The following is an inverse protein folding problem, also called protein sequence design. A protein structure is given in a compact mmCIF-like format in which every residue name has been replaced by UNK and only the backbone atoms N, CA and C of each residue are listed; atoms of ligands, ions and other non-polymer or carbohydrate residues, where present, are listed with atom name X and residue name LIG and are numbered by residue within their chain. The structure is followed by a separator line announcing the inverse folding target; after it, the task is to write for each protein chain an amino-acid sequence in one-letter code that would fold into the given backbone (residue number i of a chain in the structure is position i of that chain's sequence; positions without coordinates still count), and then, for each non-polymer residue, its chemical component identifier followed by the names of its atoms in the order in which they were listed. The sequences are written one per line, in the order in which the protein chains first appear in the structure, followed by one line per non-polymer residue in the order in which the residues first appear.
data_IF_597908372063
#
_entry.id   IF_597908372063
#
_cell.length_a   1.000
_cell.length_b   1.000
_cell.length_c   1.000
_cell.angle_alpha   90.00
_cell.angle_beta   90.00
_cell.angle_gamma   90.00
#
_symmetry.space_group_name_H-M   'P 1'
#
loop_
_entity.id
_entity.type
_entity.pdbx_description
1 polymer ?
#
# COMPACT_ATOMS: atom_id res chain seq x y z
N UNK A 1 -9.36 13.80 -28.42
CA UNK A 1 -10.59 12.66 -27.80
C UNK A 1 -9.69 12.74 -26.29
N UNK A 2 -10.01 12.90 -25.09
CA UNK A 2 -9.16 12.62 -23.88
C UNK A 2 -9.32 11.14 -23.43
N UNK A 3 -8.20 10.19 -23.69
CA UNK A 3 -8.61 9.02 -23.12
C UNK A 3 -8.64 8.99 -21.35
N UNK A 4 -9.64 9.06 -20.90
CA UNK A 4 -9.67 8.58 -19.45
C UNK A 4 -8.62 7.20 -19.31
N UNK A 5 -7.51 7.45 -18.60
CA UNK A 5 -7.13 6.26 -18.44
C UNK A 5 -7.78 6.21 -16.90
N UNK A 6 -8.11 5.41 -16.83
CA UNK A 6 -9.22 4.72 -15.91
C UNK A 6 -8.69 3.54 -14.80
N UNK A 7 -7.58 4.53 -13.82
CA UNK A 7 -7.25 3.49 -12.94
C UNK A 7 -8.03 3.34 -11.70
N UNK A 8 -8.86 2.47 -11.50
CA UNK A 8 -9.90 2.29 -10.48
C UNK A 8 -9.27 1.79 -9.03
N UNK A 9 -9.29 2.68 -8.02
CA UNK A 9 -8.63 2.18 -6.67
C UNK A 9 -10.09 2.13 -5.80
N UNK A 10 -9.37 0.45 -5.06
CA UNK A 10 -10.66 0.51 -4.03
C UNK A 10 -9.63 -0.03 -3.01
N UNK A 11 -10.40 0.46 -1.78
CA UNK A 11 -9.67 0.08 -0.17
C UNK A 11 -9.66 -1.65 0.08
N UNK A 12 -8.46 -1.76 0.49
CA UNK A 12 -8.36 -3.27 1.31
C UNK A 12 -8.00 -2.97 2.49
N UNK A 13 -7.22 -2.75 3.01
CA UNK A 13 -6.75 -1.73 4.72
C UNK A 13 -6.16 -0.66 4.72
N UNK A 14 -6.89 0.10 5.88
CA UNK A 14 -6.55 1.73 6.52
C UNK A 14 -6.09 1.18 7.92
N UNK A 15 -4.81 1.82 8.12
CA UNK A 15 -4.90 1.58 9.68
C UNK A 15 -4.10 3.20 10.49
N UNK A 16 -4.03 3.62 11.23
CA UNK A 16 -3.84 5.09 11.76
C UNK A 16 -2.80 4.81 13.21
N UNK A 17 -1.96 5.35 13.54
CA UNK A 17 -1.10 5.17 14.32
C UNK A 17 -0.77 6.65 14.79
N UNK A 18 -0.65 7.15 15.63
CA UNK A 18 -0.67 8.38 17.00
C UNK A 18 1.02 8.08 17.62
N UNK A 19 1.77 8.93 17.03
CA UNK A 19 2.99 9.07 17.48
C UNK A 19 3.14 10.35 18.22
N UNK A 20 4.09 10.83 19.01
CA UNK A 20 4.65 12.15 19.68
C UNK A 20 4.64 13.14 18.87
N UNK A 21 5.21 12.37 16.86
CA UNK A 21 5.54 13.51 16.02
C UNK A 21 4.58 13.53 15.06
N UNK A 22 2.85 13.16 15.34
CA UNK A 22 2.16 12.92 14.75
C UNK A 22 1.45 12.05 14.40
N UNK A 23 0.76 11.93 13.06
CA UNK A 23 -0.06 11.22 12.37
C UNK A 23 0.50 10.35 11.30
N UNK A 24 0.60 9.13 12.05
CA UNK A 24 1.00 7.90 10.61
C UNK A 24 0.05 7.49 10.09
N UNK A 25 -0.31 7.26 8.47
CA UNK A 25 -1.43 6.52 7.98
C UNK A 25 -1.24 5.71 7.25
N UNK A 26 -1.67 4.12 7.20
CA UNK A 26 -1.07 3.74 6.56
C UNK A 26 -2.19 2.96 6.03
N UNK A 27 -2.10 2.48 4.14
CA UNK A 27 -3.02 2.62 3.06
C UNK A 27 -2.78 1.36 2.42
N UNK A 28 -3.75 0.61 2.25
CA UNK A 28 -3.45 -0.57 0.98
C UNK A 28 -4.89 -0.48 0.13
N UNK A 29 -4.19 -0.35 -1.06
CA UNK A 29 -5.01 -0.20 -2.17
C UNK A 29 -5.05 -1.17 -2.99
N UNK A 30 -6.02 -1.96 -3.87
CA UNK A 30 -6.28 -2.77 -5.27
C UNK A 30 -5.87 -1.49 -6.36
N UNK A 31 -5.12 -1.80 -7.08
CA UNK A 31 -5.03 -0.70 -8.86
C UNK A 31 -5.84 -1.98 -9.57
N UNK A 32 -6.76 -1.46 -10.36
CA UNK A 32 -6.95 -1.83 -11.43
C UNK A 32 -6.93 -1.16 -12.63
N UNK A 33 -6.02 -1.30 -13.17
CA UNK A 33 -5.96 -0.44 -14.56
C UNK A 33 -6.65 -0.58 -15.92
N UNK A 34 -7.53 0.11 -15.92
CA UNK A 34 -8.32 0.32 -17.32
C UNK A 34 -8.10 0.05 -18.89
N UNK A 35 -6.90 0.49 -18.92
CA UNK A 35 -6.11 0.84 -20.01
C UNK A 35 -5.52 -0.40 -20.70
N UNK A 36 -5.52 -1.74 -19.43
CA UNK A 36 -4.47 -2.92 -20.32
C UNK A 36 -5.52 -3.75 -20.30
N UNK A 37 -5.49 -4.47 -21.10
CA UNK A 37 -6.17 -5.58 -21.78
C UNK A 37 -6.56 -6.20 -20.79
N UNK A 38 -8.05 -7.54 -20.86
CA UNK A 38 -8.54 -8.61 -19.65
C UNK A 38 -7.51 -9.39 -19.03
N UNK A 39 -6.02 -9.06 -18.93
CA UNK A 39 -5.29 -9.98 -18.59
C UNK A 39 -4.26 -9.10 -17.69
N UNK A 40 -4.46 -7.28 -17.53
CA UNK A 40 -3.69 -6.76 -16.44
C UNK A 40 -4.15 -6.99 -15.16
N UNK A 41 -3.42 -7.55 -14.53
CA UNK A 41 -3.47 -8.59 -13.24
C UNK A 41 -3.76 -7.32 -12.17
N UNK A 42 -4.05 -7.82 -11.29
CA UNK A 42 -4.95 -6.43 -10.54
C UNK A 42 -3.35 -6.12 -9.22
N UNK A 43 -2.79 -4.96 -9.46
CA UNK A 43 -1.55 -4.38 -8.70
C UNK A 43 -1.91 -4.30 -7.27
N UNK A 44 -1.44 -4.58 -6.28
CA UNK A 44 -2.22 -4.17 -4.73
C UNK A 44 -0.86 -3.09 -4.61
N UNK A 45 -1.32 -2.13 -3.21
CA UNK A 45 -0.03 -1.35 -3.08
C UNK A 45 -0.15 -0.59 -1.69
N UNK A 46 1.06 -0.61 -0.70
CA UNK A 46 0.54 -0.28 0.67
C UNK A 46 1.32 0.74 0.42
N UNK A 47 0.79 2.22 1.36
CA UNK A 47 1.20 3.81 1.22
C UNK A 47 1.57 3.86 2.63
N UNK A 48 2.44 4.96 3.45
CA UNK A 48 2.51 4.90 4.80
C UNK A 48 2.72 6.78 4.64
N UNK A 49 2.38 7.33 5.08
CA UNK A 49 2.16 8.94 4.97
C UNK A 49 2.44 9.59 6.70
N UNK A 50 2.75 10.53 6.53
CA UNK A 50 3.37 11.19 8.17
C UNK A 50 4.68 10.67 8.90
N UNK A 51 5.85 9.79 8.28
CA UNK A 51 7.21 9.48 8.45
C UNK A 51 8.27 10.04 7.42
N UNK A 52 9.00 11.03 7.69
CA UNK A 52 9.82 11.64 7.35
C UNK A 52 10.81 11.21 6.47
N UNK A 53 11.10 9.39 6.96
CA UNK A 53 12.24 8.60 5.90
C UNK A 53 11.33 7.79 6.16
N UNK A 54 9.78 7.65 5.19
CA UNK A 54 9.30 6.43 4.80
C UNK A 54 9.92 5.47 3.71
N UNK A 55 9.38 4.15 3.58
CA UNK A 55 9.79 3.65 2.28
C UNK A 55 8.41 3.74 1.55
N UNK A 56 8.82 4.34 0.29
CA UNK A 56 8.15 4.94 -0.47
C UNK A 56 6.87 4.46 -0.80
N UNK A 57 6.45 2.82 -1.17
CA UNK A 57 5.37 1.94 -1.00
C UNK A 57 6.33 0.70 -1.28
N UNK A 58 5.29 -0.31 -1.20
CA UNK A 58 4.75 -1.81 -1.23
C UNK A 58 4.22 -2.30 -2.38
N UNK A 59 4.48 -3.04 -3.20
CA UNK A 59 3.46 -3.54 -4.24
C UNK A 59 3.27 -5.19 -3.89
N UNK A 60 2.43 -5.37 -4.14
CA UNK A 60 2.03 -6.97 -4.26
C UNK A 60 0.67 -7.28 -5.34
N UNK A 61 0.85 -9.01 -5.64
CA UNK A 61 0.51 -8.98 -7.03
C UNK A 61 -0.99 -9.67 -6.15
N UNK A 62 -1.40 -10.56 -5.23
CA UNK A 62 -2.44 -11.02 -4.68
C UNK A 62 -3.07 -10.59 -3.49
N UNK A 63 -4.18 -10.25 -3.53
CA UNK A 63 -5.23 -9.50 -2.30
C UNK A 63 -4.52 -10.49 -0.77
N UNK A 64 -4.56 -11.39 -0.73
CA UNK A 64 -3.93 -11.99 0.45
C UNK A 64 -2.43 -11.53 1.41
N UNK A 65 -1.72 -11.48 -0.44
CA UNK A 65 -0.58 -11.09 -0.09
C UNK A 65 -0.20 -9.13 0.35
N UNK A 66 -1.77 -8.84 -0.12
CA UNK A 66 -1.66 -7.41 0.44
C UNK A 66 -2.49 -7.35 1.83
N UNK A 67 -3.24 -8.08 2.19
CA UNK A 67 -3.56 -7.96 3.53
C UNK A 67 -2.85 -8.07 4.62
N UNK A 68 -1.50 -9.10 4.42
CA UNK A 68 -0.72 -9.87 5.29
C UNK A 68 0.59 -8.61 5.25
N UNK A 69 0.96 -7.79 4.14
CA UNK A 69 1.74 -7.10 3.81
C UNK A 69 1.58 -5.97 4.51
N UNK A 70 -0.02 -5.73 4.98
CA UNK A 70 -0.48 -4.25 5.40
C UNK A 70 -0.08 -4.83 6.72
N UNK A 71 0.02 -5.61 7.09
CA UNK A 71 0.15 -5.88 8.25
C UNK A 71 1.63 -5.90 9.08
N UNK A 72 2.38 -6.51 8.41
CA UNK A 72 3.81 -6.60 8.22
C UNK A 72 4.07 -5.49 8.28
N UNK A 73 3.93 -4.22 7.50
CA UNK A 73 3.93 -2.86 7.30
C UNK A 73 3.65 -2.31 8.49
N UNK A 74 2.51 -2.25 9.41
CA UNK A 74 2.06 -1.95 10.74
C UNK A 74 3.13 -2.40 11.87
N UNK A 75 3.44 -3.58 12.14
CA UNK A 75 3.97 -4.38 12.98
C UNK A 75 5.34 -3.75 12.95
N UNK A 76 5.93 -3.52 11.59
CA UNK A 76 7.14 -3.58 11.60
C UNK A 76 7.39 -1.53 12.09
N UNK A 77 6.69 -0.42 11.69
CA UNK A 77 6.56 0.71 11.86
C UNK A 77 6.30 0.83 13.59
N UNK A 78 5.60 -0.21 14.38
CA UNK A 78 5.49 -0.25 15.52
C UNK A 78 6.37 -0.80 16.43
N UNK A 79 7.22 -1.55 16.05
CA UNK A 79 8.56 -2.45 16.14
C UNK A 79 8.41 -4.03 16.86
N UNK A 80 7.23 -4.07 16.59
CA UNK A 80 6.44 -5.42 16.90
C UNK A 80 7.26 -6.43 16.22
N UNK A 81 7.88 -6.37 14.82
CA UNK A 81 8.74 -6.99 14.20
C UNK A 81 9.97 -5.97 13.76
N UNK A 82 11.12 -6.54 13.88
CA UNK A 82 12.14 -6.27 13.28
C UNK A 82 12.15 -5.92 12.13
N UNK A 83 11.82 -6.72 11.08
CA UNK A 83 11.96 -7.00 9.65
C UNK A 83 10.94 -6.19 8.60
N UNK A 84 11.29 -5.13 8.24
CA UNK A 84 10.76 -4.35 7.19
C UNK A 84 10.54 -5.27 5.95
N UNK A 85 8.97 -5.07 5.74
CA UNK A 85 8.99 -5.69 4.04
C UNK A 85 9.37 -4.81 2.99
N UNK A 86 9.73 -5.66 1.74
CA UNK A 86 10.27 -5.11 1.27
C UNK A 86 9.98 -4.29 0.33
N UNK A 87 10.24 -2.96 0.31
CA UNK A 87 9.38 -1.74 -0.84
C UNK A 87 10.30 -2.13 -2.60
N UNK A 88 8.91 -1.69 -2.66
CA UNK A 88 9.39 -1.44 -4.38
C UNK A 88 9.34 0.04 -4.45
N UNK A 89 10.93 -0.07 -5.15
CA UNK A 89 11.42 1.50 -6.09
C UNK A 89 10.86 1.41 -7.43
#
# INVERSE_FOLDING_TARGET
MSGRDGTRYYSVADDELFTPGGRVVIRTYGLRSSAEEENAGVAYRTTVRGVRDSPDSWSWRHFEEARQGHRRVVDWLTGRRPFAPVPRR
#
